data_IF_131407835686
#
_entry.id   IF_131407835686
#
_cell.length_a   1.000
_cell.length_b   1.000
_cell.length_c   1.000
_cell.angle_alpha   90.00
_cell.angle_beta   90.00
_cell.angle_gamma   90.00
#
_symmetry.space_group_name_H-M   'P 1'
#
loop_
_entity.id
_entity.type
_entity.pdbx_description
1 polymer ?
#
# COMPACT_ATOMS: atom_id res chain seq x y z
N UNK A 1 -1.54 12.15 -12.96
CA UNK A 1 -2.66 12.19 -12.31
C UNK A 1 -2.18 12.75 -11.19
N UNK A 2 -2.79 13.41 -10.36
CA UNK A 2 -2.59 14.12 -9.04
C UNK A 2 -3.19 13.46 -8.19
N UNK A 3 -2.80 12.68 -7.05
CA UNK A 3 -3.26 11.91 -6.32
C UNK A 3 -3.09 12.63 -4.29
N UNK A 4 -3.63 12.24 -3.67
CA UNK A 4 -3.18 12.71 -2.09
C UNK A 4 -2.90 11.38 -1.75
N UNK A 5 -1.97 10.81 -0.53
CA UNK A 5 -1.52 9.87 -0.23
C UNK A 5 -1.68 10.30 1.51
N UNK A 6 -2.33 9.50 2.28
CA UNK A 6 -2.84 9.60 3.63
C UNK A 6 -2.30 7.93 4.23
N UNK A 7 -2.11 8.26 5.89
CA UNK A 7 -1.47 7.02 5.95
C UNK A 7 -2.45 6.63 7.21
N UNK A 8 -2.79 5.59 7.78
CA UNK A 8 -3.31 5.38 8.37
C UNK A 8 -2.81 5.44 9.78
N UNK A 9 -3.54 6.09 11.45
CA UNK A 9 -3.28 6.05 12.19
C UNK A 9 -3.25 4.76 13.26
N UNK A 10 -3.67 3.57 12.78
CA UNK A 10 -4.06 2.35 13.52
C UNK A 10 -3.36 1.46 12.76
N UNK A 11 -3.08 1.38 11.52
CA UNK A 11 -2.32 0.28 10.86
C UNK A 11 -0.92 1.09 10.17
N UNK A 12 0.13 0.60 10.67
CA UNK A 12 1.64 1.00 10.20
C UNK A 12 1.34 0.46 8.59
N UNK A 13 2.43 0.60 7.91
CA UNK A 13 2.58 -0.02 6.46
C UNK A 13 1.07 0.57 5.60
N UNK A 14 0.02 1.55 6.18
CA UNK A 14 -1.32 1.31 5.50
C UNK A 14 -1.33 2.69 5.22
N UNK A 15 -1.61 2.58 3.35
CA UNK A 15 -1.74 4.28 2.49
C UNK A 15 -2.91 3.98 2.03
N UNK A 16 -3.22 5.08 1.52
CA UNK A 16 -4.86 5.54 1.20
C UNK A 16 -4.68 6.50 0.27
N UNK A 17 -4.96 5.93 -1.04
CA UNK A 17 -5.10 6.93 -2.50
C UNK A 17 -6.08 8.00 -2.97
N UNK A 18 -6.05 8.64 -2.89
CA UNK A 18 -7.60 9.30 -3.23
C UNK A 18 -7.03 10.76 -4.22
N UNK A 19 -7.88 10.93 -4.98
CA UNK A 19 -7.53 11.87 -6.60
C UNK A 19 -7.87 13.25 -5.86
N UNK A 20 -8.93 13.45 -5.01
CA UNK A 20 -8.98 14.56 -4.79
C UNK A 20 -9.04 14.91 -2.95
N UNK A 21 -8.05 15.70 -2.58
CA UNK A 21 -7.43 15.96 -0.96
C UNK A 21 -8.67 16.57 -0.29
N UNK A 22 -8.56 15.42 0.89
CA UNK A 22 -9.87 15.42 1.91
C UNK A 22 -11.19 15.03 1.21
N UNK A 23 -11.39 14.09 0.12
CA UNK A 23 -12.42 13.55 0.16
C UNK A 23 -12.18 12.20 0.06
N UNK A 24 -13.29 11.60 1.13
CA UNK A 24 -13.26 10.12 1.50
C UNK A 24 -14.21 9.76 1.06
N UNK A 25 -15.47 10.44 0.04
CA UNK A 25 -17.06 9.99 -0.33
C UNK A 25 -16.76 8.70 -0.70
N UNK A 26 -15.57 8.78 -2.16
CA UNK A 26 -15.50 6.90 -2.33
C UNK A 26 -15.07 6.12 -1.78
N UNK A 27 -14.65 6.15 -0.31
CA UNK A 27 -14.11 5.25 0.41
C UNK A 27 -15.45 4.07 1.28
N UNK A 28 -15.24 3.19 1.64
CA UNK A 28 -15.94 2.73 2.31
C UNK A 28 -16.67 3.01 3.70
N UNK A 29 -17.04 2.78 4.57
CA UNK A 29 -17.17 3.68 6.05
C UNK A 29 -16.35 2.78 6.58
N UNK A 30 -16.56 0.98 6.17
CA UNK A 30 -16.02 -0.18 6.79
C UNK A 30 -14.38 0.06 6.82
N UNK A 31 -13.96 0.59 5.71
CA UNK A 31 -12.44 0.86 5.48
C UNK A 31 -12.06 1.53 6.10
N UNK A 32 -13.06 3.23 6.35
CA UNK A 32 -12.73 4.24 6.87
C UNK A 32 -12.34 3.88 8.54
N UNK A 33 -13.57 3.47 8.94
CA UNK A 33 -13.32 2.98 10.52
C UNK A 33 -12.01 2.11 10.41
N UNK A 34 -11.56 1.07 10.00
CA UNK A 34 -10.64 0.02 10.14
C UNK A 34 -8.87 1.12 9.78
N UNK A 35 -9.33 1.85 8.68
CA UNK A 35 -7.77 3.00 8.70
C UNK A 35 -7.95 3.71 9.75
N UNK A 36 -8.84 4.15 10.95
CA UNK A 36 -8.67 5.14 11.54
C UNK A 36 -8.79 6.55 10.78
N UNK A 37 -8.10 7.68 11.62
CA UNK A 37 -7.91 8.89 11.24
C UNK A 37 -7.08 8.63 10.58
N UNK A 38 -7.38 9.65 8.89
CA UNK A 38 -6.50 9.45 7.86
C UNK A 38 -5.21 10.50 8.15
N UNK A 39 -4.48 10.10 7.70
CA UNK A 39 -2.95 11.64 8.47
C UNK A 39 -2.42 11.92 6.80
N UNK A 40 -2.52 12.71 6.52
CA UNK A 40 -1.97 13.28 5.05
C UNK A 40 -0.65 13.19 5.07
N UNK A 41 0.04 12.46 4.57
CA UNK A 41 1.43 12.48 3.80
C UNK A 41 2.00 13.28 3.00
N UNK A 42 1.74 13.14 1.79
CA UNK A 42 2.25 13.84 1.06
C UNK A 42 1.13 14.25 -0.13
N UNK A 43 1.41 15.09 -1.55
CA UNK A 43 0.38 14.64 -2.77
C UNK A 43 1.80 14.49 -3.77
N UNK A 44 1.10 13.65 -4.82
CA UNK A 44 1.97 12.49 -5.58
C UNK A 44 1.37 12.86 -7.16
N UNK A 45 2.36 13.31 -8.15
CA UNK A 45 1.91 13.45 -9.57
C UNK A 45 2.64 11.87 -9.90
N UNK A 46 1.68 10.78 -10.33
CA UNK A 46 1.77 9.52 -10.70
C UNK A 46 1.98 9.41 -12.16
N UNK A 47 2.11 10.95 -12.63
CA UNK A 47 2.65 10.70 -14.28
C UNK A 47 4.51 10.85 -14.04
N UNK A 48 4.79 11.47 -13.16
CA UNK A 48 6.14 11.75 -13.13
C UNK A 48 6.99 10.88 -11.87
N UNK A 49 6.18 10.15 -11.00
CA UNK A 49 6.95 9.71 -9.82
C UNK A 49 6.32 7.88 -9.72
N UNK A 50 7.57 6.90 -9.80
CA UNK A 50 7.05 5.84 -9.41
C UNK A 50 7.14 5.73 -8.27
N UNK A 51 6.36 4.98 -7.45
CA UNK A 51 5.81 4.61 -6.15
C UNK A 51 6.98 3.04 -5.89
N UNK A 52 7.72 3.00 -4.31
CA UNK A 52 8.88 1.87 -4.45
C UNK A 52 7.68 0.55 -3.98
N UNK A 53 6.84 1.01 -3.69
CA UNK A 53 6.01 -0.47 -2.23
C UNK A 53 5.10 -0.69 -3.73
N UNK A 54 4.44 0.53 -4.93
CA UNK A 54 2.44 -0.17 -4.94
C UNK A 54 3.01 -0.01 -7.06
N UNK A 55 2.45 -0.60 -7.74
CA UNK A 55 2.16 -0.66 -9.06
C UNK A 55 1.50 0.91 -9.43
N UNK A 56 1.83 1.90 -9.75
CA UNK A 56 1.17 3.19 -10.10
C UNK A 56 0.16 2.80 -11.50
N UNK A 57 0.16 2.22 -12.18
CA UNK A 57 -1.13 1.74 -13.22
C UNK A 57 -2.34 1.37 -12.38
N UNK A 58 -1.91 0.27 -11.69
CA UNK A 58 -2.59 -0.10 -10.61
C UNK A 58 -3.66 0.98 -9.93
N UNK A 59 -2.47 1.26 -9.37
CA UNK A 59 -3.53 3.10 -8.80
C UNK A 59 -4.32 4.29 -9.76
N UNK A 60 -3.52 4.43 -10.40
CA UNK A 60 -4.45 5.07 -11.49
C UNK A 60 -5.95 4.22 -12.44
N UNK A 61 -5.62 3.07 -12.39
CA UNK A 61 -6.87 2.54 -12.66
C UNK A 61 -7.73 2.49 -11.53
N UNK A 62 -7.16 2.14 -10.26
CA UNK A 62 -8.19 2.20 -9.00
C UNK A 62 -9.07 3.42 -8.46
N UNK A 63 -7.65 4.37 -8.62
CA UNK A 63 -8.88 5.58 -8.27
C UNK A 63 -9.61 6.33 -9.74
N UNK A 64 -9.17 5.52 -11.26
CA UNK A 64 -10.41 5.87 -12.12
C UNK A 64 -11.60 5.18 -11.81
N UNK A 65 -11.84 3.97 -11.48
CA UNK A 65 -12.69 3.30 -11.30
C UNK A 65 -13.29 3.35 -10.14
N UNK A 66 -12.79 2.93 -8.75
CA UNK A 66 -13.10 2.89 -7.32
C UNK A 66 -13.37 4.44 -6.55
N UNK A 67 -12.34 4.94 -7.85
CA UNK A 67 -11.99 6.20 -6.64
C UNK A 67 -11.04 6.17 -5.33
N UNK A 68 -10.25 5.29 -4.99
CA UNK A 68 -10.08 4.70 -4.12
C UNK A 68 -8.46 4.03 -4.37
N UNK A 69 -7.76 4.18 -3.97
CA UNK A 69 -6.84 2.92 -3.76
C UNK A 69 -6.19 2.81 -2.32
N UNK A 70 -6.06 1.45 -1.79
CA UNK A 70 -5.57 1.09 -0.70
C UNK A 70 -4.35 0.19 -0.58
N UNK A 71 -3.30 0.42 0.15
CA UNK A 71 -1.97 -0.24 -0.04
C UNK A 71 -1.99 -0.80 1.43
N UNK A 72 -1.97 -2.08 1.60
CA UNK A 72 -1.68 -2.97 2.74
C UNK A 72 -0.36 -3.17 2.76
N UNK A 73 0.47 -3.12 4.13
CA UNK A 73 1.81 -3.57 4.15
C UNK A 73 2.14 -4.86 3.81
N UNK A 74 3.07 -4.82 3.03
CA UNK A 74 3.22 -6.41 2.89
C UNK A 74 3.85 -7.41 3.76
N UNK A 75 3.28 -8.82 4.19
CA UNK A 75 3.41 -9.75 4.72
C UNK A 75 4.66 -9.47 5.96
N UNK A 76 5.14 -10.06 6.61
CA UNK A 76 6.46 -10.27 7.37
C UNK A 76 7.24 -11.28 6.20
N UNK A 77 8.25 -11.03 5.80
CA UNK A 77 9.60 -11.61 5.67
C UNK A 77 9.19 -13.21 6.77
N UNK A 78 8.64 -14.36 5.80
CA UNK A 78 8.96 -15.51 6.68
C UNK A 78 10.39 -15.98 7.18
N UNK A 79 11.40 -15.49 7.95
CA UNK A 79 12.96 -15.92 8.11
C UNK A 79 13.24 -17.04 8.26
N UNK A 80 11.96 -17.87 8.93
CA UNK A 80 12.65 -19.36 9.44
C UNK A 80 12.03 -20.10 7.93
N UNK A 81 11.43 -19.67 7.34
CA UNK A 81 10.92 -20.38 5.88
C UNK A 81 12.31 -20.38 5.07
N UNK A 82 13.03 -19.24 5.12
CA UNK A 82 14.22 -19.12 4.18
C UNK A 82 15.86 -20.01 5.19
N UNK A 83 15.46 -20.26 6.56
CA UNK A 83 16.59 -20.44 6.49
C UNK A 83 16.48 -22.07 6.63
N UNK A 84 15.24 -22.49 6.62
CA UNK A 84 15.03 -23.81 6.52
C UNK A 84 15.67 -24.51 5.15
N UNK A 85 15.14 -24.05 4.00
CA UNK A 85 15.41 -23.81 2.67
C UNK A 85 17.17 -23.97 2.36
N UNK A 86 17.56 -22.99 3.00
CA UNK A 86 19.55 -22.29 2.78
C UNK A 86 19.86 -24.15 4.06
N UNK A 87 19.69 -24.18 4.60
CA UNK A 87 20.31 -25.83 5.69
C UNK A 87 19.62 -26.60 4.57
N UNK A 88 18.73 -26.91 3.88
CA UNK A 88 18.81 -28.19 3.25
C UNK A 88 19.69 -28.06 1.88
N UNK A 89 20.14 -27.06 1.64
CA UNK A 89 20.74 -27.06 0.40
C UNK A 89 21.92 -27.16 0.74
N UNK A 90 22.53 -26.73 1.83
CA UNK A 90 23.90 -26.79 2.48
C UNK A 90 24.09 -28.65 2.78
N UNK A 91 22.99 -28.86 3.38
CA UNK A 91 23.77 -30.78 3.39
C UNK A 91 23.33 -31.50 2.48
N UNK A 92 22.83 -31.56 0.86
CA UNK A 92 23.03 -32.33 -0.05
C UNK A 92 24.66 -31.87 -1.05
N UNK A 93 25.28 -31.14 -0.90
CA UNK A 93 26.50 -30.74 -1.36
C UNK A 93 27.68 -31.63 -0.60
N UNK A 94 28.02 -32.52 0.44
CA UNK A 94 29.04 -32.80 1.04
C UNK A 94 29.31 -34.30 1.17
#
# INVERSE_FOLDING_TARGET
>A
MLCSIYKSSKKEGTYLYIPKRDDFSQVPDTLMQTFGKPIFVMLVNLAKRQLAYVNVEKVKTALGQQGFFLQLPPPPENLLARYKEQKQQNRQGS
#
